data_IF_334150356023
#
_entry.id   IF_334150356023
#
_cell.length_a   1.000
_cell.length_b   1.000
_cell.length_c   1.000
_cell.angle_alpha   90.00
_cell.angle_beta   90.00
_cell.angle_gamma   90.00
#
_symmetry.space_group_name_H-M   'P 1'
#
loop_
_entity.id
_entity.type
_entity.pdbx_description
1 polymer ?
#
# COMPACT_ATOMS: atom_id res chain seq x y z
N UNK A 1 1.73 35.79 55.27
CA UNK A 1 1.78 34.71 55.35
C UNK A 1 0.84 33.87 54.59
N UNK A 2 -0.67 34.04 54.91
CA UNK A 2 -1.64 33.16 54.16
C UNK A 2 -1.82 33.19 52.76
N UNK A 3 -1.00 34.55 51.94
CA UNK A 3 -0.88 35.01 50.22
C UNK A 3 -0.03 34.13 50.24
N UNK A 4 1.33 34.05 50.40
CA UNK A 4 1.98 33.32 50.35
C UNK A 4 1.36 31.33 49.99
N UNK A 5 1.37 31.11 51.09
CA UNK A 5 0.87 29.85 51.40
C UNK A 5 -0.47 29.40 50.34
N UNK A 6 -1.27 30.28 49.40
CA UNK A 6 -2.22 29.99 48.81
C UNK A 6 -1.38 30.16 47.65
N UNK A 7 -0.30 31.15 47.14
CA UNK A 7 0.22 30.69 45.87
C UNK A 7 1.08 30.18 45.67
N UNK A 8 1.96 29.24 46.98
CA UNK A 8 2.34 27.82 46.97
C UNK A 8 1.70 27.11 46.71
N UNK A 9 0.26 26.67 47.18
CA UNK A 9 -0.80 25.53 46.60
C UNK A 9 -1.11 25.95 44.85
N UNK A 10 -1.43 26.70 44.65
CA UNK A 10 -1.59 27.26 43.44
C UNK A 10 -0.05 26.85 42.43
N UNK A 11 0.68 27.10 43.20
CA UNK A 11 1.97 26.76 42.10
C UNK A 11 2.61 25.00 42.16
N UNK A 12 2.12 24.71 43.53
CA UNK A 12 1.97 23.19 43.59
C UNK A 12 1.19 22.34 42.87
N UNK A 13 -0.40 22.74 42.97
CA UNK A 13 -1.22 22.04 42.09
C UNK A 13 -1.24 22.18 40.33
N UNK A 14 -0.71 23.51 39.72
CA UNK A 14 -0.75 23.85 38.48
C UNK A 14 0.98 23.11 38.35
N UNK A 15 1.80 22.21 38.91
CA UNK A 15 3.07 21.76 38.69
C UNK A 15 2.36 20.32 38.31
N UNK A 16 1.74 19.43 39.55
CA UNK A 16 0.92 18.50 39.57
C UNK A 16 0.40 18.33 38.09
N UNK A 17 -0.77 19.20 37.78
CA UNK A 17 -1.54 19.62 36.80
C UNK A 17 -0.60 19.09 35.44
N UNK A 18 0.55 19.75 35.36
CA UNK A 18 1.63 20.04 34.09
C UNK A 18 2.15 18.33 34.15
N UNK A 19 2.05 17.64 35.54
CA UNK A 19 3.41 16.92 35.41
C UNK A 19 2.04 15.38 34.73
N UNK A 20 1.34 15.73 35.45
CA UNK A 20 -0.28 14.59 35.06
C UNK A 20 -0.21 14.50 33.44
N UNK A 21 -0.23 15.96 33.02
CA UNK A 21 -0.10 15.83 31.30
C UNK A 21 0.74 15.22 30.57
N UNK A 22 1.74 15.84 31.11
CA UNK A 22 3.13 15.15 30.43
C UNK A 22 3.40 13.66 30.42
N UNK A 23 3.15 13.17 31.86
CA UNK A 23 2.96 11.76 32.06
C UNK A 23 2.15 10.74 31.15
N UNK A 24 0.48 11.57 31.18
CA UNK A 24 -0.42 11.05 30.39
C UNK A 24 -0.15 11.24 28.80
N UNK A 25 0.79 11.96 28.47
CA UNK A 25 1.43 12.08 26.98
C UNK A 25 2.67 11.03 27.07
N UNK A 26 2.99 11.21 27.59
CA UNK A 26 4.61 10.14 27.03
C UNK A 26 3.85 8.33 27.12
N UNK A 27 3.10 8.18 28.29
CA UNK A 27 2.47 6.86 28.20
C UNK A 27 1.32 6.83 26.86
N UNK A 28 0.95 7.95 26.39
CA UNK A 28 0.27 7.37 25.27
C UNK A 28 1.06 7.16 24.02
N UNK A 29 2.50 7.74 24.18
CA UNK A 29 3.42 7.86 23.35
C UNK A 29 3.92 6.61 23.01
N UNK A 30 4.42 5.96 24.12
CA UNK A 30 5.12 4.78 24.16
C UNK A 30 4.14 3.88 24.15
N UNK A 31 2.88 4.41 24.63
CA UNK A 31 1.82 2.86 23.43
C UNK A 31 1.55 2.88 21.67
N UNK A 32 1.82 4.18 21.29
CA UNK A 32 1.66 4.48 19.63
C UNK A 32 3.30 3.62 19.95
N UNK A 33 4.02 3.91 20.03
CA UNK A 33 5.22 3.03 19.98
C UNK A 33 5.16 1.40 19.69
N UNK A 34 4.96 1.24 20.74
CA UNK A 34 4.98 -0.45 20.72
C UNK A 34 3.75 -0.52 20.32
N UNK A 35 2.85 -0.34 19.91
CA UNK A 35 1.54 -0.51 18.57
C UNK A 35 2.35 -0.80 17.31
N UNK A 36 3.54 0.41 16.86
CA UNK A 36 4.19 0.56 15.72
C UNK A 36 4.85 -0.85 15.26
N UNK A 37 5.52 -0.73 16.57
CA UNK A 37 6.37 -2.17 16.68
C UNK A 37 5.90 -3.53 16.51
N UNK A 38 4.95 -3.67 17.12
CA UNK A 38 3.67 -4.92 16.71
C UNK A 38 3.17 -4.59 14.99
N UNK A 39 3.48 -3.51 14.82
CA UNK A 39 2.73 -3.30 13.25
C UNK A 39 3.74 -4.09 12.34
N UNK A 40 5.40 -3.27 12.54
CA UNK A 40 6.57 -3.71 11.71
C UNK A 40 6.29 -5.00 12.15
N UNK A 41 6.92 -6.11 13.27
CA UNK A 41 6.85 -7.29 13.77
C UNK A 41 5.96 -8.17 13.26
N UNK A 42 4.67 -8.01 12.81
CA UNK A 42 3.75 -8.55 12.10
C UNK A 42 3.67 -8.11 10.47
N UNK A 43 3.67 -9.83 10.08
CA UNK A 43 4.05 -9.70 8.34
C UNK A 43 2.82 -9.05 7.84
N UNK A 44 3.17 -9.36 6.47
CA UNK A 44 1.83 -8.67 5.82
C UNK A 44 0.95 -10.69 5.96
N UNK A 45 -0.46 -10.42 6.01
CA UNK A 45 -1.45 -11.78 5.91
C UNK A 45 -1.51 -12.12 4.47
N UNK A 46 -1.12 -13.00 4.09
CA UNK A 46 -1.68 -13.23 2.72
C UNK A 46 -2.63 -14.47 2.34
N UNK A 47 -3.85 -14.24 1.91
CA UNK A 47 -4.59 -14.92 1.97
C UNK A 47 -5.37 -14.89 0.60
N UNK A 48 -6.28 -16.11 0.66
CA UNK A 48 -7.70 -16.09 -0.34
C UNK A 48 -8.85 -15.60 0.10
N UNK A 49 -9.79 -14.80 -0.46
CA UNK A 49 -11.36 -14.86 -0.24
C UNK A 49 -11.84 -15.74 -0.22
N UNK A 50 -13.21 -15.62 -0.08
CA UNK A 50 -14.03 -16.93 -0.35
C UNK A 50 -14.23 -16.91 -1.81
N UNK A 51 -13.95 -16.36 -2.45
CA UNK A 51 -14.39 -16.02 -4.30
C UNK A 51 -12.47 -16.68 -5.14
N UNK A 52 -11.60 -16.83 -4.21
CA UNK A 52 -10.00 -16.98 -4.77
C UNK A 52 -9.68 -16.34 -4.91
N UNK A 53 -10.08 -15.08 -4.50
CA UNK A 53 -9.12 -13.40 -4.80
C UNK A 53 -7.87 -13.70 -4.29
N UNK A 54 -7.03 -13.61 -4.34
CA UNK A 54 -5.98 -12.75 -3.77
C UNK A 54 -6.04 -11.59 -2.92
N UNK A 55 -5.51 -11.76 -1.54
CA UNK A 55 -5.50 -10.69 -0.82
C UNK A 55 -4.37 -10.89 0.11
N UNK A 56 -4.69 -9.28 1.10
CA UNK A 56 -3.50 -9.23 1.95
C UNK A 56 -3.93 -7.97 2.89
N UNK A 57 -3.57 -8.64 4.09
CA UNK A 57 -4.00 -7.90 5.43
C UNK A 57 -2.79 -7.51 6.08
N UNK A 58 -2.80 -5.78 6.20
CA UNK A 58 -1.28 -5.64 7.12
C UNK A 58 -2.19 -4.62 8.41
N UNK A 59 -1.14 -4.10 9.05
CA UNK A 59 -1.70 -3.38 10.00
C UNK A 59 -1.37 -2.13 10.08
N UNK A 60 -1.84 -0.93 10.16
CA UNK A 60 -1.21 0.66 9.85
C UNK A 60 -0.44 0.71 10.81
N UNK A 61 0.79 1.33 10.29
CA UNK A 61 1.89 2.59 11.03
C UNK A 61 0.90 3.67 11.58
N UNK A 62 1.47 4.35 12.82
CA UNK A 62 0.81 5.86 12.74
C UNK A 62 2.19 6.53 13.13
N UNK A 63 2.82 6.92 12.24
CA UNK A 63 3.58 7.86 12.11
C UNK A 63 3.41 9.35 12.34
N UNK A 64 3.73 10.31 12.91
CA UNK A 64 3.98 11.76 12.85
C UNK A 64 4.55 12.17 11.44
N UNK A 65 4.18 13.36 11.30
CA UNK A 65 4.77 14.13 9.85
C UNK A 65 6.17 14.15 9.71
N UNK A 66 7.05 14.67 10.82
CA UNK A 66 8.91 14.20 10.59
C UNK A 66 9.34 12.62 11.15
N UNK A 67 8.54 11.60 11.69
CA UNK A 67 9.14 10.37 11.48
C UNK A 67 8.77 9.48 10.15
N UNK A 68 7.88 9.91 9.48
CA UNK A 68 7.26 9.45 8.01
C UNK A 68 8.57 10.45 7.01
N UNK A 69 8.86 11.38 7.13
CA UNK A 69 9.67 12.09 6.49
C UNK A 69 11.18 11.72 6.83
N UNK A 70 11.68 11.07 8.38
CA UNK A 70 12.91 10.47 7.90
C UNK A 70 12.86 8.71 7.77
N UNK A 71 11.76 8.28 8.39
CA UNK A 71 11.94 6.79 8.24
C UNK A 71 11.59 6.04 6.46
N UNK A 72 10.54 6.77 5.79
CA UNK A 72 10.11 6.72 4.66
C UNK A 72 10.69 8.09 3.73
N UNK A 73 11.51 8.61 3.70
CA UNK A 73 12.24 9.91 2.77
C UNK A 73 12.14 9.51 1.16
N UNK A 74 11.89 8.38 0.63
CA UNK A 74 11.84 7.89 -0.80
C UNK A 74 10.08 8.36 -0.89
N UNK A 75 9.22 8.14 0.21
CA UNK A 75 7.92 8.03 -0.32
C UNK A 75 7.53 9.76 -0.46
N UNK A 76 8.24 10.16 0.91
CA UNK A 76 7.87 11.71 1.27
C UNK A 76 8.50 12.62 0.71
N UNK A 77 9.73 12.35 -0.91
CA UNK A 77 10.21 12.60 -2.29
C UNK A 77 8.65 12.52 -3.21
N UNK A 78 8.45 11.53 -2.80
CA UNK A 78 7.53 11.25 -4.29
C UNK A 78 5.93 11.71 -3.86
N UNK A 79 5.64 12.27 -2.73
CA UNK A 79 4.36 12.76 -2.69
C UNK A 79 4.96 14.86 -3.11
N UNK A 80 5.93 15.13 -2.57
CA UNK A 80 6.21 16.41 -2.57
C UNK A 80 5.93 16.41 -4.25
N UNK A 81 6.97 15.52 -5.14
CA UNK A 81 6.65 15.48 -6.60
C UNK A 81 5.54 15.33 -7.24
N UNK A 82 4.23 14.91 -6.72
CA UNK A 82 3.23 14.75 -6.89
C UNK A 82 2.67 16.55 -6.31
N UNK A 83 3.45 17.24 -5.87
CA UNK A 83 2.92 18.89 -5.51
C UNK A 83 2.13 18.63 -4.17
N UNK A 84 2.27 18.09 -3.32
CA UNK A 84 0.96 17.68 -2.46
C UNK A 84 2.46 17.75 -0.85
N UNK A 85 2.07 19.01 -0.26
CA UNK A 85 2.56 19.01 1.03
C UNK A 85 2.53 18.25 2.11
N UNK A 86 3.37 17.46 2.74
CA UNK A 86 3.21 16.49 3.36
C UNK A 86 2.75 17.12 4.84
N UNK A 87 2.28 17.98 5.38
CA UNK A 87 1.85 18.53 6.69
C UNK A 87 -0.36 18.39 5.84
N UNK A 88 -0.29 18.27 4.66
CA UNK A 88 -1.72 17.67 4.36
C UNK A 88 -1.99 16.30 4.23
N UNK A 89 -0.75 15.53 3.71
CA UNK A 89 -1.33 14.08 4.08
C UNK A 89 -1.91 13.24 5.54
N UNK A 90 -2.67 12.77 4.94
CA UNK A 90 -3.75 12.00 5.78
C UNK A 90 -2.86 10.34 6.14
N UNK A 91 -2.53 9.85 4.82
CA UNK A 91 -2.33 8.09 4.93
C UNK A 91 -1.39 8.10 3.38
N UNK A 92 -0.83 7.04 3.61
CA UNK A 92 0.40 6.87 2.25
C UNK A 92 -0.23 5.16 2.60
N UNK A 93 -0.35 4.88 1.48
CA UNK A 93 -0.19 3.17 1.57
C UNK A 93 0.08 3.34 0.10
N UNK A 94 1.14 1.76 -0.11
CA UNK A 94 1.99 1.24 -0.99
C UNK A 94 1.52 -0.24 -0.99
N UNK A 95 1.47 -0.95 -2.39
CA UNK A 95 1.29 -1.87 -2.87
C UNK A 95 2.15 -2.51 -3.85
N UNK A 96 3.09 -3.83 -3.51
CA UNK A 96 3.56 -3.81 -4.96
C UNK A 96 2.81 -5.64 -5.22
N UNK A 97 2.43 -5.66 -6.18
CA UNK A 97 1.68 -6.70 -7.05
C UNK A 97 3.01 -7.32 -8.59
N UNK A 98 2.66 -8.90 -8.39
CA UNK A 98 3.47 -9.48 -9.43
C UNK A 98 2.21 -10.27 -10.39
N UNK A 99 2.15 -9.53 -11.81
CA UNK A 99 1.21 -10.63 -12.18
C UNK A 99 2.04 -11.61 -13.09
N UNK A 100 1.68 -12.62 -13.06
CA UNK A 100 2.67 -13.56 -13.53
C UNK A 100 1.37 -14.70 -14.80
N UNK A 101 1.59 -15.08 -15.99
CA UNK A 101 1.15 -15.17 -16.92
C UNK A 101 1.53 -15.81 -18.17
N UNK A 102 1.23 -17.35 -17.91
CA UNK A 102 1.77 -18.52 -18.91
C UNK A 102 0.67 -18.57 -19.70
N UNK A 103 0.95 -17.85 -21.06
CA UNK A 103 0.34 -17.94 -22.38
C UNK A 103 0.50 -19.35 -23.63
N UNK A 104 -0.59 -19.91 -24.05
CA UNK A 104 -0.22 -20.29 -24.81
C UNK A 104 -1.13 -19.93 -26.12
N UNK A 105 -0.66 -19.64 -27.48
CA UNK A 105 -1.13 -18.51 -28.21
C UNK A 105 -0.82 -19.79 -29.74
N UNK A 106 -1.76 -19.55 -30.45
CA UNK A 106 -1.94 -20.08 -32.04
C UNK A 106 -1.02 -19.38 -32.91
N UNK A 107 0.22 -19.63 -33.64
CA UNK A 107 0.85 -18.35 -35.05
C UNK A 107 -0.18 -18.87 -35.93
N UNK A 108 -0.32 -17.43 -36.55
CA UNK A 108 -0.87 -17.39 -38.03
C UNK A 108 -0.03 -16.58 -39.07
N UNK A 109 0.71 -17.73 -40.00
CA UNK A 109 1.14 -16.79 -40.67
C UNK A 109 0.30 -15.79 -41.26
N UNK A 110 1.38 -14.36 -41.89
CA UNK A 110 0.57 -13.49 -42.79
C UNK A 110 2.18 -12.81 -43.99
N UNK A 111 1.86 -12.84 -44.91
CA UNK A 111 2.31 -12.23 -46.08
C UNK A 111 2.62 -10.75 -45.81
N UNK A 112 3.45 -10.08 -45.55
CA UNK A 112 3.89 -8.62 -46.13
C UNK A 112 4.62 -7.77 -46.92
N UNK A 113 4.38 -7.13 -47.72
CA UNK A 113 4.98 -6.73 -48.92
C UNK A 113 6.07 -6.21 -48.24
N UNK A 114 7.79 -6.55 -48.73
CA UNK A 114 8.49 -6.13 -48.27
C UNK A 114 9.12 -4.56 -49.17
N UNK A 115 9.39 -3.58 -48.80
CA UNK A 115 10.15 -2.42 -49.50
C UNK A 115 11.61 -2.96 -50.16
N UNK A 116 11.54 -3.32 -51.44
CA UNK A 116 12.38 -3.57 -52.33
C UNK A 116 12.95 -3.23 -53.60
N UNK A 117 13.38 -2.81 -54.32
CA UNK A 117 13.53 -2.57 -55.57
C UNK A 117 12.79 -3.87 -56.31
N UNK A 118 12.92 -4.63 -55.92
CA UNK A 118 12.01 -6.12 -56.73
C UNK A 118 11.19 -6.40 -55.63
N UNK A 119 9.52 -6.77 -56.21
CA UNK A 119 8.63 -7.49 -55.45
C UNK A 119 9.04 -8.75 -54.81
N UNK A 120 9.00 -8.16 -53.05
CA UNK A 120 9.09 -9.29 -52.27
C UNK A 120 8.22 -9.53 -51.02
N UNK A 121 8.09 -10.46 -50.66
CA UNK A 121 7.43 -10.91 -49.81
C UNK A 121 7.85 -11.47 -48.61
N UNK A 122 7.68 -10.24 -47.15
CA UNK A 122 8.04 -11.29 -45.81
C UNK A 122 6.83 -11.96 -44.94
N UNK A 123 7.58 -12.85 -44.35
CA UNK A 123 6.63 -14.01 -43.79
C UNK A 123 6.44 -13.46 -42.13
N UNK A 124 5.73 -13.06 -41.94
CA UNK A 124 5.16 -12.35 -40.31
C UNK A 124 4.56 -13.43 -39.42
N UNK A 125 4.38 -14.20 -38.33
CA UNK A 125 3.77 -14.73 -37.66
C UNK A 125 3.03 -14.21 -36.71
N UNK A 126 1.76 -14.07 -36.89
CA UNK A 126 0.94 -13.08 -35.74
C UNK A 126 0.35 -13.99 -34.60
N UNK A 127 0.74 -13.70 -33.67
CA UNK A 127 0.02 -14.11 -32.47
C UNK A 127 -1.22 -13.33 -31.42
N UNK A 128 -2.46 -13.58 -31.06
CA UNK A 128 -3.13 -13.15 -30.34
C UNK A 128 -4.13 -13.91 -29.39
N UNK A 129 -3.48 -13.82 -27.72
CA UNK A 129 -3.98 -14.62 -26.62
C UNK A 129 -5.04 -13.18 -25.71
N UNK A 130 -6.08 -13.68 -25.27
CA UNK A 130 -6.50 -12.80 -24.41
C UNK A 130 -7.42 -13.47 -22.98
N UNK A 131 -7.58 -13.25 -22.00
CA UNK A 131 -8.61 -13.04 -21.09
C UNK A 131 -8.99 -12.06 -20.49
N UNK A 132 -9.75 -12.04 -19.46
CA UNK A 132 -10.84 -11.00 -18.81
C UNK A 132 -9.62 -9.90 -18.08
N UNK A 133 -8.30 -10.14 -18.03
CA UNK A 133 -7.30 -9.18 -17.56
C UNK A 133 -6.31 -8.99 -18.15
N UNK A 134 -5.82 -9.91 -18.93
CA UNK A 134 -4.68 -9.64 -19.89
C UNK A 134 -4.63 -10.06 -20.99
N UNK A 135 -4.19 -9.06 -22.19
CA UNK A 135 -4.43 -9.43 -23.79
C UNK A 135 -3.00 -9.52 -24.14
N UNK A 136 -2.64 -10.53 -24.91
CA UNK A 136 -0.77 -10.28 -25.48
C UNK A 136 -1.15 -10.62 -27.03
N UNK A 137 -0.58 -9.57 -28.04
CA UNK A 137 -0.78 -9.59 -29.12
C UNK A 137 0.59 -9.29 -29.41
N UNK A 138 0.90 -9.84 -30.64
CA UNK A 138 2.44 -9.43 -31.46
C UNK A 138 2.17 -10.24 -32.81
N UNK A 139 3.71 -9.90 -33.41
CA UNK A 139 4.08 -10.26 -34.45
C UNK A 139 5.41 -10.80 -34.15
N UNK A 140 6.07 -11.71 -35.11
CA UNK A 140 7.20 -12.80 -35.25
C UNK A 140 7.77 -12.28 -36.45
N UNK A 141 8.87 -11.66 -37.10
CA UNK A 141 9.10 -11.85 -38.15
C UNK A 141 10.33 -12.70 -38.51
N UNK A 142 11.15 -12.43 -39.32
CA UNK A 142 12.41 -13.40 -39.50
C UNK A 142 13.69 -12.88 -38.37
N UNK A 143 13.76 -11.93 -37.85
CA UNK A 143 14.84 -11.90 -36.86
C UNK A 143 14.27 -10.96 -36.04
N UNK A 144 13.22 -10.34 -35.58
CA UNK A 144 12.39 -9.58 -34.67
C UNK A 144 10.90 -9.72 -34.30
N UNK A 145 10.74 -9.89 -33.28
CA UNK A 145 9.75 -10.07 -32.32
C UNK A 145 8.93 -8.60 -31.64
N UNK A 146 7.90 -8.30 -32.13
CA UNK A 146 7.08 -7.17 -31.84
C UNK A 146 5.38 -7.39 -30.93
N UNK A 147 5.55 -7.48 -29.86
CA UNK A 147 5.11 -7.67 -28.94
C UNK A 147 4.25 -6.31 -27.97
N UNK A 148 2.56 -6.30 -27.77
CA UNK A 148 2.10 -6.05 -27.01
C UNK A 148 1.26 -6.75 -25.99
N UNK A 149 2.00 -6.07 -25.04
CA UNK A 149 1.19 -6.54 -23.74
C UNK A 149 0.13 -5.56 -23.05
N UNK A 150 -0.95 -6.23 -22.47
CA UNK A 150 -2.15 -4.74 -22.06
C UNK A 150 -2.58 -5.72 -20.78
N UNK A 151 -2.10 -5.49 -19.20
CA UNK A 151 -2.88 -5.93 -18.13
C UNK A 151 -3.81 -4.70 -17.03
N UNK A 152 -4.98 -5.26 -17.31
CA UNK A 152 -5.81 -4.35 -16.26
C UNK A 152 -6.36 -5.12 -15.03
N UNK A 153 -5.78 -4.64 -13.70
CA UNK A 153 -6.10 -4.92 -13.24
C UNK A 153 -6.69 -3.99 -11.97
N UNK A 154 -7.57 -4.79 -10.73
CA UNK A 154 -8.44 -3.79 -10.12
C UNK A 154 -7.78 -4.09 -8.28
N UNK A 155 -7.47 -3.70 -7.76
CA UNK A 155 -6.93 -3.57 -6.22
C UNK A 155 -7.95 -2.86 -5.90
N UNK A 156 -8.33 -3.31 -4.64
CA UNK A 156 -9.73 -2.94 -3.82
C UNK A 156 -8.62 -2.97 -2.32
N UNK A 157 -9.07 -1.91 -2.01
CA UNK A 157 -8.29 -1.15 -0.87
C UNK A 157 -9.50 -1.04 0.35
N UNK A 158 -9.30 -1.52 1.39
CA UNK A 158 -10.13 -0.97 3.17
C UNK A 158 -9.53 -0.98 3.92
N UNK A 159 -9.49 0.25 4.35
CA UNK A 159 -9.28 0.39 6.17
C UNK A 159 -10.25 0.39 6.94
N UNK A 160 -10.10 -0.55 7.48
CA UNK A 160 -11.11 -0.28 9.24
C UNK A 160 -9.95 -0.43 10.56
N UNK A 161 -11.11 -0.19 11.56
CA UNK A 161 -10.35 -0.19 12.88
C UNK A 161 -10.69 -1.56 13.69
N UNK A 162 -9.75 -2.39 14.20
CA UNK A 162 -10.13 -3.02 15.00
C UNK A 162 -10.14 -2.74 16.62
N UNK A 163 -11.11 -3.29 16.88
CA UNK A 163 -12.15 -3.25 18.28
C UNK A 163 -11.10 -3.53 19.44
N UNK A 164 -10.92 -3.19 20.95
CA UNK A 164 -10.54 -4.14 21.59
C UNK A 164 -11.58 -4.49 22.03
N UNK A 165 -11.01 -6.21 22.54
CA UNK A 165 -12.12 -7.21 22.94
C UNK A 165 -11.41 -7.78 24.23
N UNK A 166 -13.29 -8.04 24.92
CA UNK A 166 -12.57 -8.42 26.49
C UNK A 166 -13.76 -8.96 26.60
N UNK A 167 -14.03 -10.59 26.55
CA UNK A 167 -14.80 -11.54 25.87
C UNK A 167 -15.55 -10.72 24.71
N UNK A 168 -16.94 -10.57 25.27
CA UNK A 168 -18.36 -10.35 24.22
C UNK A 168 -18.45 -9.05 24.18
N UNK A 169 -17.64 -8.06 24.78
CA UNK A 169 -17.58 -6.33 24.54
C UNK A 169 -16.62 -5.90 23.83
N UNK A 170 -16.84 -5.08 22.61
CA UNK A 170 -15.97 -4.38 21.66
C UNK A 170 -16.25 -2.75 22.43
N UNK A 171 -14.66 -2.57 21.91
CA UNK A 171 -15.06 -0.62 22.58
C UNK A 171 -13.78 -0.08 22.14
N UNK A 172 -13.40 1.25 21.81
CA UNK A 172 -12.60 1.69 21.07
C UNK A 172 -11.87 1.18 19.90
N UNK A 173 -10.63 1.80 19.84
CA UNK A 173 -9.90 1.17 18.50
C UNK A 173 -8.31 0.70 18.97
N UNK A 174 -8.17 -0.59 18.71
CA UNK A 174 -6.76 -1.10 19.34
C UNK A 174 -6.05 -0.68 17.81
N UNK A 175 -6.55 -1.06 16.65
CA UNK A 175 -5.56 -0.60 15.71
C UNK A 175 -6.07 -0.72 14.56
N UNK A 176 -5.78 0.27 13.30
CA UNK A 176 -6.01 0.12 12.05
C UNK A 176 -5.67 -1.27 11.18
N UNK A 177 -6.46 -1.62 10.23
CA UNK A 177 -6.17 -2.67 9.62
C UNK A 177 -6.57 -2.33 8.12
N UNK A 178 -5.44 -2.47 7.39
CA UNK A 178 -5.59 -2.34 5.57
C UNK A 178 -5.96 -3.63 5.26
N UNK A 179 -7.19 -4.08 4.04
CA UNK A 179 -7.20 -5.05 3.53
C UNK A 179 -7.24 -4.70 1.77
N UNK A 180 -6.49 -5.47 1.20
CA UNK A 180 -6.40 -5.42 0.17
C UNK A 180 -6.81 -6.64 -1.05
N UNK A 181 -7.53 -6.54 -1.89
CA UNK A 181 -7.59 -7.82 -2.76
C UNK A 181 -7.59 -7.57 -4.09
N UNK A 182 -7.25 -8.00 -4.61
CA UNK A 182 -6.94 -8.22 -6.60
C UNK A 182 -8.00 -9.03 -7.00
N UNK A 183 -8.66 -8.27 -8.11
CA UNK A 183 -9.41 -9.21 -9.04
C UNK A 183 -9.01 -10.34 -9.74
N UNK A 184 -7.52 -9.53 -10.25
CA UNK A 184 -7.23 -10.42 -11.19
C UNK A 184 -6.76 -11.89 -10.91
N UNK A 185 -6.94 -13.08 -10.78
CA UNK A 185 -6.16 -14.23 -10.60
C UNK A 185 -4.79 -14.17 -11.02
N UNK A 186 -4.18 -13.68 -11.46
CA UNK A 186 -2.97 -13.98 -12.24
C UNK A 186 -1.63 -13.07 -11.38
N UNK A 187 -2.74 -12.11 -10.31
CA UNK A 187 -1.99 -10.89 -9.94
C UNK A 187 -1.83 -11.32 -8.66
N UNK A 188 -0.60 -12.04 -7.56
CA UNK A 188 -0.29 -11.79 -6.42
C UNK A 188 0.15 -10.38 -5.20
N UNK A 189 -0.37 -10.30 -4.68
CA UNK A 189 0.14 -8.72 -3.52
C UNK A 189 1.71 -9.17 -2.94
N UNK A 190 2.79 -8.56 -3.53
CA UNK A 190 4.19 -9.41 -3.00
C UNK A 190 4.55 -8.80 -2.00
N UNK A 191 3.87 -7.55 -1.48
CA UNK A 191 4.33 -6.18 -0.65
C UNK A 191 3.15 -5.26 -0.17
N UNK A 192 2.86 -4.96 1.21
CA UNK A 192 1.96 -3.86 0.88
C UNK A 192 1.97 -3.26 2.58
N UNK A 193 1.87 -1.95 2.90
CA UNK A 193 2.12 -0.78 3.58
C UNK A 193 1.13 0.03 4.07
N UNK A 194 0.77 0.26 5.02
CA UNK A 194 -0.33 1.58 5.05
C UNK A 194 0.36 2.00 6.21
N UNK A 195 0.45 3.46 6.37
CA UNK A 195 0.91 4.24 6.82
C UNK A 195 -0.35 5.53 7.23
N UNK A 196 -0.88 5.67 8.39
CA UNK A 196 -1.16 6.80 8.54
C UNK A 196 -0.51 8.06 9.68
N UNK A 197 -1.26 9.27 9.21
CA UNK A 197 0.17 10.55 9.56
C UNK A 197 -1.10 11.32 10.36
N UNK A 198 -0.39 11.00 12.02
CA UNK A 198 -0.99 11.51 12.83
C UNK A 198 -0.70 13.00 12.95
N UNK A 199 -1.63 13.87 13.72
CA UNK A 199 -1.48 15.48 13.54
C UNK A 199 -1.11 15.81 14.90
#
# INVERSE_FOLDING_TARGET
MKKFLLCYAVLTTALLACACRSCRHARGESRRLADNQTALASEVERYRTRLGEEAASVQALRLRCAEFEELRAADAARIRQLGIRLRRVEAAAKSSTQTAVVLRAPLRDTLVPRRAAVPAWDTLRRFRWRDPWVTVEGSIGRDSAECRIRSVDTLRQVVHRVPRRFLFIRWGTKALRQQIVSSNPHTRIVYTEYVRIER
#
